data_IF_790317179816
#
_entry.id   IF_790317179816
#
_cell.length_a   1.000
_cell.length_b   1.000
_cell.length_c   1.000
_cell.angle_alpha   90.00
_cell.angle_beta   90.00
_cell.angle_gamma   90.00
#
_symmetry.space_group_name_H-M   'P 1'
#
loop_
_entity.id
_entity.type
_entity.pdbx_description
1 polymer ?
#
# COMPACT_ATOMS: atom_id res chain seq x y z
N UNK A 1 -16.72 12.67 33.70
CA UNK A 1 -15.66 11.20 33.61
C UNK A 1 -15.53 11.26 31.86
N UNK A 2 -14.10 11.23 31.19
CA UNK A 2 -13.14 11.02 29.91
C UNK A 2 -14.14 9.70 29.35
N UNK A 3 -14.58 8.90 30.08
CA UNK A 3 -15.06 7.67 29.82
C UNK A 3 -15.86 7.37 28.54
N UNK A 4 -16.87 8.10 29.09
CA UNK A 4 -18.20 8.55 28.17
C UNK A 4 -17.87 8.79 26.77
N UNK A 5 -16.98 9.23 26.70
CA UNK A 5 -16.44 10.13 25.31
C UNK A 5 -15.44 9.46 24.87
N UNK A 6 -15.49 8.00 25.44
CA UNK A 6 -13.78 6.88 24.61
C UNK A 6 -12.28 7.70 25.32
N UNK A 7 -12.46 9.10 25.83
CA UNK A 7 -11.25 9.35 26.12
C UNK A 7 -10.11 9.10 27.15
N UNK A 8 -10.64 8.34 28.04
CA UNK A 8 -9.58 7.14 28.61
C UNK A 8 -8.68 6.47 27.92
N UNK A 9 -7.67 6.17 28.91
CA UNK A 9 -6.39 5.76 28.93
C UNK A 9 -6.20 4.24 27.87
N UNK A 10 -7.44 3.61 28.53
CA UNK A 10 -7.80 2.24 27.87
C UNK A 10 -8.43 2.35 26.60
N UNK A 11 -9.20 3.34 26.14
CA UNK A 11 -10.27 3.26 25.21
C UNK A 11 -9.59 4.75 24.40
N UNK A 12 -8.97 5.15 24.62
CA UNK A 12 -8.84 6.36 23.11
C UNK A 12 -7.66 5.79 22.51
N UNK A 13 -7.55 6.20 21.44
CA UNK A 13 -6.49 5.59 20.18
C UNK A 13 -5.26 7.37 20.59
N UNK A 14 -4.10 6.87 20.88
CA UNK A 14 -3.05 7.96 21.55
C UNK A 14 -2.22 8.51 20.24
N UNK A 15 -1.75 9.48 19.83
CA UNK A 15 -1.16 10.07 19.15
C UNK A 15 -0.03 10.87 19.58
N UNK A 16 0.90 10.28 19.69
CA UNK A 16 2.40 11.23 20.21
C UNK A 16 3.05 11.54 19.28
N UNK A 17 3.61 12.78 18.87
CA UNK A 17 4.93 13.77 18.04
C UNK A 17 6.20 13.51 19.17
N UNK A 18 7.14 13.29 17.84
CA UNK A 18 8.38 13.35 19.23
C UNK A 18 8.94 13.82 18.07
N UNK A 19 10.08 14.88 18.96
CA UNK A 19 11.42 15.79 18.35
C UNK A 19 12.53 14.90 17.72
N UNK A 20 13.66 15.09 17.46
CA UNK A 20 14.52 13.68 17.60
C UNK A 20 15.34 14.89 17.83
N UNK A 21 15.87 13.27 18.89
CA UNK A 21 16.33 13.49 20.53
C UNK A 21 15.88 14.23 21.36
N UNK A 22 14.05 14.03 21.99
CA UNK A 22 13.73 14.71 22.70
C UNK A 22 13.48 13.29 24.13
N UNK A 23 13.45 14.29 25.31
CA UNK A 23 13.20 12.96 25.84
C UNK A 23 11.45 12.66 26.62
N UNK A 24 11.39 13.85 26.07
CA UNK A 24 9.40 13.99 26.03
C UNK A 24 9.20 14.32 24.91
N UNK A 25 7.83 13.84 24.18
CA UNK A 25 6.90 14.06 23.44
C UNK A 25 6.55 15.63 23.47
N UNK A 26 6.80 16.08 22.38
CA UNK A 26 6.63 17.61 21.60
C UNK A 26 4.99 17.46 21.76
N UNK A 27 4.42 16.54 21.62
CA UNK A 27 2.48 16.56 21.27
C UNK A 27 2.05 15.32 21.49
N UNK A 28 0.94 14.92 22.18
CA UNK A 28 0.90 13.86 22.61
C UNK A 28 -0.71 14.08 23.20
N UNK A 29 -1.71 13.32 22.08
CA UNK A 29 -2.96 13.82 22.21
C UNK A 29 -3.56 12.43 22.07
N UNK A 30 -5.13 12.30 22.82
CA UNK A 30 -6.05 11.22 23.11
C UNK A 30 -6.98 11.60 21.97
N UNK A 31 -7.40 10.57 21.40
CA UNK A 31 -8.75 10.61 20.29
C UNK A 31 -9.57 9.49 21.16
N UNK A 32 -10.91 10.67 20.94
CA UNK A 32 -11.92 9.27 21.45
C UNK A 32 -12.98 8.75 20.66
N UNK A 33 -14.25 8.66 21.50
CA UNK A 33 -15.45 8.29 20.35
C UNK A 33 -16.09 9.57 19.15
N UNK A 34 -16.69 9.12 18.46
CA UNK A 34 -17.31 10.66 17.39
C UNK A 34 -18.54 11.21 18.32
N UNK A 35 -19.00 12.18 18.09
CA UNK A 35 -19.66 12.65 18.39
C UNK A 35 -21.81 12.40 17.50
N UNK A 36 -22.47 12.41 18.48
CA UNK A 36 -23.29 11.54 17.47
C UNK A 36 -24.15 11.42 16.48
N UNK A 37 -23.25 12.98 15.35
CA UNK A 37 -23.95 12.86 14.27
C UNK A 37 -22.58 12.75 13.13
N UNK A 38 -20.92 11.74 14.04
CA UNK A 38 -20.37 10.94 13.37
C UNK A 38 -19.65 12.14 12.35
N UNK A 39 -19.83 13.02 12.37
CA UNK A 39 -18.69 14.24 11.96
C UNK A 39 -17.86 15.03 12.45
N UNK A 40 -17.99 14.54 13.72
CA UNK A 40 -16.85 15.56 14.69
C UNK A 40 -16.12 14.35 15.52
N UNK A 41 -15.25 14.45 15.66
CA UNK A 41 -14.05 13.12 16.82
C UNK A 41 -13.98 14.59 18.23
N UNK A 42 -13.82 13.33 19.18
CA UNK A 42 -13.77 14.06 20.31
C UNK A 42 -12.32 13.97 20.65
N UNK A 43 -11.20 15.00 21.10
CA UNK A 43 -10.01 14.56 21.45
C UNK A 43 -9.58 15.54 22.90
N UNK A 44 -8.36 15.52 23.21
CA UNK A 44 -7.78 16.11 24.20
C UNK A 44 -5.90 16.00 24.24
N UNK A 45 -5.85 17.08 24.94
CA UNK A 45 -4.16 17.08 25.59
C UNK A 45 -3.85 15.92 26.40
N UNK A 46 -2.66 15.23 26.11
CA UNK A 46 -2.11 14.08 27.49
C UNK A 46 -1.82 15.01 29.22
N UNK A 47 -1.61 16.51 28.69
CA UNK A 47 -1.66 17.58 29.79
C UNK A 47 -2.79 18.05 30.10
N UNK A 48 -3.67 18.24 29.79
CA UNK A 48 -5.11 19.13 29.49
C UNK A 48 -6.23 18.11 29.60
N UNK A 49 -7.07 18.31 30.83
CA UNK A 49 -8.00 17.56 30.71
C UNK A 49 -9.43 18.58 30.13
N UNK A 50 -8.91 19.40 29.21
CA UNK A 50 -9.85 20.03 28.05
C UNK A 50 -10.12 19.22 27.03
N UNK A 51 -11.77 18.47 26.82
CA UNK A 51 -11.95 17.96 25.82
C UNK A 51 -12.74 19.37 24.00
N UNK A 52 -11.89 18.65 22.81
CA UNK A 52 -12.39 19.38 22.18
C UNK A 52 -12.87 18.94 21.16
N UNK A 53 -13.80 18.79 19.95
CA UNK A 53 -14.32 18.08 19.16
C UNK A 53 -13.24 19.17 17.97
N UNK A 54 -13.26 18.07 16.73
CA UNK A 54 -12.77 18.48 15.47
C UNK A 54 -13.45 17.58 14.18
N UNK A 55 -13.81 18.63 12.97
CA UNK A 55 -14.22 17.81 12.01
C UNK A 55 -13.72 16.35 11.87
N UNK A 56 -14.70 15.82 11.66
CA UNK A 56 -13.48 14.10 11.07
C UNK A 56 -12.81 14.10 9.99
N UNK A 57 -11.84 13.92 9.71
CA UNK A 57 -10.86 13.88 8.39
C UNK A 57 -9.59 13.02 9.27
N UNK A 58 -9.70 12.18 10.30
CA UNK A 58 -8.93 11.52 11.17
C UNK A 58 -9.11 10.23 11.87
N UNK A 59 -10.30 9.99 11.67
CA UNK A 59 -10.85 8.82 12.32
C UNK A 59 -10.58 7.47 11.71
N UNK A 60 -10.54 7.87 10.31
CA UNK A 60 -9.87 6.60 9.48
C UNK A 60 -8.63 6.78 9.75
N UNK A 61 -7.80 6.88 9.62
CA UNK A 61 -6.40 6.91 10.41
C UNK A 61 -6.13 6.45 11.47
N UNK A 62 -6.92 6.46 12.64
CA UNK A 62 -6.59 6.38 13.93
C UNK A 62 -7.46 4.88 14.34
N UNK A 63 -8.64 4.87 13.41
CA UNK A 63 -9.45 3.12 13.92
C UNK A 63 -8.66 2.31 12.82
N UNK A 64 -7.46 2.49 11.53
CA UNK A 64 -6.94 1.64 10.70
C UNK A 64 -5.81 1.33 11.21
N UNK A 65 -5.09 1.68 12.44
CA UNK A 65 -4.17 0.97 13.29
C UNK A 65 -2.98 1.19 12.04
N UNK A 66 -3.09 2.29 11.18
CA UNK A 66 -1.52 2.17 10.37
C UNK A 66 -0.53 2.75 11.53
N UNK A 67 0.72 2.02 11.49
CA UNK A 67 2.05 2.23 12.31
C UNK A 67 2.82 3.46 12.44
N UNK A 68 2.66 4.17 11.93
CA UNK A 68 2.86 5.34 11.36
C UNK A 68 2.32 6.76 10.27
N UNK A 69 2.29 7.94 10.57
CA UNK A 69 1.72 8.52 9.73
C UNK A 69 2.24 9.06 8.36
N UNK A 70 3.52 8.48 8.37
CA UNK A 70 3.82 8.48 7.22
C UNK A 70 4.56 7.26 6.82
N UNK A 71 3.75 6.01 6.70
CA UNK A 71 3.84 4.87 5.79
C UNK A 71 3.76 4.88 4.33
N UNK A 72 5.01 5.26 3.56
CA UNK A 72 5.11 5.31 2.82
C UNK A 72 4.80 3.60 1.86
N UNK A 73 4.56 3.08 2.36
CA UNK A 73 4.69 1.32 2.10
C UNK A 73 2.96 1.09 1.09
N UNK A 74 3.36 0.77 -0.19
CA UNK A 74 2.29 0.68 -0.86
C UNK A 74 1.30 -0.07 -0.28
N UNK A 75 1.79 -1.32 0.04
CA UNK A 75 0.56 -2.38 0.96
C UNK A 75 0.54 -2.40 2.45
N UNK A 76 -0.18 -2.48 3.33
CA UNK A 76 -0.03 -2.43 4.20
C UNK A 76 0.63 -3.72 4.79
N UNK A 77 1.25 -4.04 5.36
CA UNK A 77 2.32 -5.45 6.30
C UNK A 77 1.46 -5.96 7.33
N UNK A 78 0.37 -5.49 8.06
CA UNK A 78 -0.03 -6.29 9.41
C UNK A 78 -1.57 -6.10 9.59
N UNK A 79 -2.29 -6.83 9.76
CA UNK A 79 -3.72 -6.68 9.91
C UNK A 79 -4.55 -7.36 8.79
N UNK A 80 -5.90 -7.38 8.68
CA UNK A 80 -6.54 -7.93 7.66
C UNK A 80 -6.48 -7.31 6.21
N UNK A 81 -5.29 -6.31 6.21
CA UNK A 81 -5.12 -5.78 4.80
C UNK A 81 -3.75 -6.31 4.25
N UNK A 82 -3.02 -7.06 4.89
CA UNK A 82 -1.34 -7.69 4.36
C UNK A 82 -1.84 -8.39 3.40
N UNK A 83 -0.64 -8.17 2.64
CA UNK A 83 0.22 -8.85 1.76
C UNK A 83 0.93 -10.07 1.88
N UNK A 84 0.86 -11.80 2.29
CA UNK A 84 2.22 -12.38 2.29
C UNK A 84 2.28 -13.36 1.13
N UNK A 85 3.45 -13.03 0.55
CA UNK A 85 3.66 -13.73 -0.22
C UNK A 85 3.52 -15.19 -0.67
N UNK A 86 3.32 -15.90 0.27
CA UNK A 86 2.60 -17.44 0.34
C UNK A 86 1.22 -17.58 -0.04
N UNK A 87 0.18 -16.60 -0.15
CA UNK A 87 -0.95 -16.83 -0.16
C UNK A 87 -1.22 -15.71 -1.17
N UNK A 88 -0.07 -15.58 -2.47
CA UNK A 88 -0.62 -15.00 -3.87
C UNK A 88 -0.88 -16.27 -4.73
N UNK A 89 -1.61 -16.32 -5.30
CA UNK A 89 -2.08 -17.53 -6.25
C UNK A 89 -2.01 -17.01 -7.75
N UNK A 90 -2.55 -16.07 -8.26
CA UNK A 90 -2.21 -15.53 -9.47
C UNK A 90 -1.96 -13.93 -9.24
N UNK A 91 -0.74 -13.44 -10.09
CA UNK A 91 -0.54 -11.97 -10.57
C UNK A 91 -0.81 -12.05 -12.60
N UNK A 92 -1.38 -10.77 -12.24
CA UNK A 92 -1.74 -10.15 -14.16
C UNK A 92 -1.13 -8.80 -13.70
N UNK A 93 -0.48 -8.56 -15.07
CA UNK A 93 0.27 -7.52 -15.69
C UNK A 93 -0.57 -7.03 -16.92
N UNK A 94 -1.11 -5.75 -16.79
CA UNK A 94 -1.70 -5.09 -17.89
C UNK A 94 -1.16 -3.86 -18.48
N UNK A 95 -0.56 -3.50 -19.41
CA UNK A 95 -0.14 -2.40 -19.61
C UNK A 95 -0.61 -1.85 -21.42
N UNK A 96 -1.34 -0.81 -20.30
CA UNK A 96 -2.46 0.11 -21.63
C UNK A 96 -3.19 -1.04 -22.75
N UNK A 97 -3.45 -0.61 -23.54
CA UNK A 97 -3.77 -1.64 -25.16
C UNK A 97 -2.69 -2.31 -25.07
N UNK A 98 -1.49 -2.22 -25.37
CA UNK A 98 -0.24 -3.08 -25.45
C UNK A 98 -0.51 -5.05 -24.93
N UNK A 99 -1.15 -5.01 -24.19
CA UNK A 99 -1.18 -6.48 -23.59
C UNK A 99 -1.18 -6.60 -22.41
N UNK A 100 -1.93 -8.08 -22.31
CA UNK A 100 -1.67 -8.71 -20.75
C UNK A 100 -0.77 -9.44 -20.62
N UNK A 101 -0.34 -9.77 -19.64
CA UNK A 101 0.37 -11.44 -18.93
C UNK A 101 -0.29 -11.95 -17.52
N UNK A 102 0.06 -13.35 -17.19
CA UNK A 102 -0.04 -13.50 -15.92
C UNK A 102 0.72 -14.82 -15.46
N UNK A 103 0.76 -14.58 -14.09
CA UNK A 103 1.68 -16.20 -13.49
C UNK A 103 0.62 -16.65 -12.68
N UNK A 104 -0.01 -17.61 -12.55
CA UNK A 104 -0.62 -18.49 -11.63
C UNK A 104 0.32 -19.83 -10.95
N UNK A 105 0.08 -19.87 -9.90
CA UNK A 105 0.68 -20.89 -9.09
C UNK A 105 -0.55 -22.09 -9.53
N UNK A 106 0.49 -22.76 -9.35
CA UNK A 106 -0.24 -24.62 -10.14
C UNK A 106 0.16 -25.81 -8.50
N UNK A 107 1.13 -25.14 -8.11
CA UNK A 107 1.95 -26.05 -6.69
C UNK A 107 2.88 -24.78 -6.07
N UNK A 108 2.93 -25.86 -4.91
CA UNK A 108 3.72 -25.72 -3.49
C UNK A 108 4.89 -24.60 -4.09
N UNK A 109 5.53 -24.91 -5.27
CA UNK A 109 6.89 -24.25 -5.78
C UNK A 109 6.45 -24.10 -7.21
N UNK A 110 5.57 -24.10 -8.26
CA UNK A 110 5.51 -24.04 -9.29
C UNK A 110 4.46 -23.23 -10.02
N UNK A 111 4.78 -22.35 -10.91
CA UNK A 111 4.49 -21.40 -11.50
C UNK A 111 3.99 -21.71 -13.24
N UNK A 112 2.54 -21.34 -13.20
CA UNK A 112 2.38 -21.27 -15.21
C UNK A 112 2.26 -19.92 -15.62
N UNK A 113 2.51 -19.32 -16.55
CA UNK A 113 2.58 -18.26 -17.19
C UNK A 113 1.99 -18.05 -17.84
N UNK A 114 0.66 -17.46 -18.84
CA UNK A 114 -0.10 -17.19 -19.79
C UNK A 114 -0.11 -15.62 -20.32
N UNK A 115 0.13 -15.60 -21.66
CA UNK A 115 -0.31 -14.04 -22.40
C UNK A 115 1.99 -13.75 -22.40
N UNK A 116 1.66 -13.00 -23.36
CA UNK A 116 2.99 -12.43 -23.75
C UNK A 116 4.18 -13.24 -24.14
N UNK A 117 5.01 -13.58 -23.51
CA UNK A 117 6.11 -14.37 -24.04
C UNK A 117 6.28 -15.41 -22.90
N UNK A 118 5.48 -15.81 -22.35
CA UNK A 118 5.38 -16.84 -21.23
C UNK A 118 4.99 -18.20 -21.83
N UNK A 119 3.97 -18.46 -22.89
CA UNK A 119 3.41 -19.77 -23.23
C UNK A 119 4.06 -20.50 -23.59
N UNK A 120 4.63 -21.86 -22.95
CA UNK A 120 5.37 -22.94 -23.35
C UNK A 120 6.39 -22.44 -22.81
N UNK A 121 6.93 -21.44 -21.99
CA UNK A 121 8.43 -21.27 -21.27
C UNK A 121 8.59 -22.05 -19.72
N UNK A 122 9.63 -22.41 -19.94
CA UNK A 122 10.29 -22.76 -18.12
C UNK A 122 9.81 -21.40 -17.57
N UNK A 123 9.54 -21.22 -16.42
CA UNK A 123 9.76 -20.15 -15.91
C UNK A 123 10.81 -20.36 -14.96
N UNK A 124 11.70 -19.15 -14.29
CA UNK A 124 12.53 -18.96 -12.99
C UNK A 124 11.65 -18.76 -11.88
N UNK A 125 10.98 -19.22 -11.30
CA UNK A 125 10.47 -19.66 -9.88
C UNK A 125 11.34 -18.16 -8.42
N UNK A 126 12.94 -18.29 -8.54
CA UNK A 126 13.30 -17.92 -8.05
C UNK A 126 13.21 -16.15 -8.24
N UNK A 127 13.06 -15.86 -9.45
CA UNK A 127 12.48 -14.69 -10.08
C UNK A 127 11.49 -14.10 -9.79
N UNK A 128 10.25 -15.20 -9.83
CA UNK A 128 8.75 -15.11 -9.28
C UNK A 128 8.89 -14.72 -7.72
N UNK A 129 9.46 -15.28 -6.92
CA UNK A 129 10.03 -15.26 -5.34
C UNK A 129 10.04 -13.79 -5.22
N UNK A 130 11.45 -13.39 -5.90
CA UNK A 130 11.99 -12.06 -5.78
C UNK A 130 11.19 -11.09 -6.19
N UNK A 131 10.28 -11.02 -7.12
CA UNK A 131 9.70 -10.05 -7.12
C UNK A 131 8.41 -10.34 -6.51
N UNK A 132 7.46 -10.94 -6.07
CA UNK A 132 6.79 -11.30 -4.98
C UNK A 132 6.97 -10.57 -3.69
N UNK A 133 8.52 -10.36 -3.21
CA UNK A 133 9.16 -9.42 -1.91
C UNK A 133 9.12 -8.48 -2.46
N UNK A 134 9.38 -7.60 -3.52
CA UNK A 134 9.52 -6.42 -4.31
C UNK A 134 8.20 -6.06 -4.00
N UNK A 135 7.28 -6.35 -4.51
CA UNK A 135 5.49 -5.85 -4.45
C UNK A 135 4.87 -5.86 -3.17
N UNK A 136 5.90 -7.16 -2.13
CA UNK A 136 5.11 -6.65 -1.14
C UNK A 136 5.83 -5.68 0.26
N UNK A 137 7.35 -5.37 -0.02
CA UNK A 137 7.78 -4.59 0.39
C UNK A 137 8.26 -3.51 -0.11
N UNK A 138 7.67 -3.03 -1.79
CA UNK A 138 7.53 -1.61 -2.34
C UNK A 138 7.21 -0.99 -1.73
N UNK A 139 7.45 0.41 -1.60
CA UNK A 139 7.51 1.49 -0.74
C UNK A 139 7.69 3.06 -2.15
N UNK A 140 6.77 3.98 -1.70
CA UNK A 140 7.06 5.25 -2.65
C UNK A 140 8.14 6.08 -2.06
N UNK A 141 8.72 6.82 -2.25
CA UNK A 141 9.58 7.78 -1.99
C UNK A 141 8.75 9.08 -1.28
N UNK A 142 7.35 9.39 -1.82
CA UNK A 142 6.78 10.56 -0.96
C UNK A 142 5.36 9.98 -1.40
N UNK A 143 4.80 11.12 -0.68
CA UNK A 143 3.13 11.35 -1.39
C UNK A 143 2.70 12.02 -2.12
N UNK A 144 2.16 11.92 -3.19
CA UNK A 144 1.92 13.37 -4.05
C UNK A 144 0.14 13.86 -4.16
N UNK A 145 -0.44 14.69 -4.60
CA UNK A 145 -1.56 14.56 -5.41
C UNK A 145 -2.33 13.60 -6.28
N UNK A 146 -3.64 12.83 -6.09
CA UNK A 146 -3.41 12.43 -7.00
C UNK A 146 -3.90 12.85 -8.88
N UNK A 147 -2.79 11.89 -9.36
CA UNK A 147 -2.81 12.26 -10.97
C UNK A 147 -3.60 11.10 -12.03
N UNK A 148 -4.69 12.25 -12.79
CA UNK A 148 -5.16 11.58 -13.55
C UNK A 148 -4.58 10.98 -15.12
N UNK A 149 -4.88 9.55 -15.21
CA UNK A 149 -4.52 9.22 -16.18
C UNK A 149 -4.91 9.91 -17.49
N UNK A 150 -3.45 10.00 -18.74
CA UNK A 150 -3.51 10.81 -20.07
C UNK A 150 -3.11 10.32 -20.61
N UNK A 151 -3.34 10.63 -21.89
CA UNK A 151 -2.90 9.85 -23.13
C UNK A 151 -1.31 10.19 -23.01
N UNK A 152 -0.71 10.59 -22.79
CA UNK A 152 0.73 10.99 -22.05
C UNK A 152 1.28 10.14 -21.23
N UNK A 153 0.84 9.51 -20.35
CA UNK A 153 0.68 8.65 -19.44
C UNK A 153 0.50 7.32 -19.95
N UNK A 154 1.52 6.52 -19.52
CA UNK A 154 1.73 5.10 -19.65
C UNK A 154 1.14 4.51 -18.02
N UNK A 155 0.58 3.49 -18.67
CA UNK A 155 -0.50 2.76 -17.23
C UNK A 155 0.03 1.43 -16.80
N UNK A 156 0.52 0.84 -16.42
CA UNK A 156 0.65 -0.19 -16.00
C UNK A 156 -0.30 -0.63 -14.44
N UNK A 157 -0.82 -1.77 -14.60
CA UNK A 157 -1.90 -2.36 -13.42
C UNK A 157 -1.08 -3.79 -13.18
N UNK A 158 -0.77 -3.98 -12.20
CA UNK A 158 -0.42 -5.20 -11.39
C UNK A 158 -1.93 -5.84 -10.43
N UNK A 159 -2.40 -7.04 -11.20
CA UNK A 159 -2.92 -7.32 -9.83
C UNK A 159 -2.90 -8.64 -9.45
N UNK A 160 -2.89 -8.54 -8.12
CA UNK A 160 -2.56 -10.06 -7.24
C UNK A 160 -4.04 -10.76 -6.63
N UNK A 161 -4.15 -11.73 -6.81
CA UNK A 161 -5.34 -12.52 -6.13
C UNK A 161 -4.70 -13.41 -5.51
N UNK A 162 -5.11 -13.44 -4.14
CA UNK A 162 -4.99 -14.16 -2.94
C UNK A 162 -5.80 -15.56 -2.45
N UNK A 163 -5.45 -16.30 -1.75
CA UNK A 163 -5.76 -17.56 -1.94
C UNK A 163 -6.85 -17.34 -0.69
N UNK A 164 -6.79 -16.19 -0.14
CA UNK A 164 -8.47 -16.18 0.58
C UNK A 164 -9.56 -15.24 0.07
N UNK A 165 -9.13 -15.11 -1.20
CA UNK A 165 -10.62 -15.24 -2.11
C UNK A 165 -10.38 -13.34 -2.42
N UNK A 166 -9.45 -12.25 -1.30
CA UNK A 166 -8.52 -11.12 -1.65
C UNK A 166 -7.89 -10.50 -2.88
N UNK A 167 -8.51 -9.22 -3.67
CA UNK A 167 -7.40 -8.95 -4.46
C UNK A 167 -6.89 -7.90 -4.43
N UNK A 168 -5.94 -7.20 -4.35
CA UNK A 168 -4.99 -6.14 -4.56
C UNK A 168 -4.34 -6.05 -5.72
N UNK A 169 -4.48 -4.31 -6.24
CA UNK A 169 -4.56 -3.87 -6.85
C UNK A 169 -3.06 -2.72 -6.88
N UNK A 170 -2.27 -2.84 -7.60
CA UNK A 170 -1.41 -1.63 -7.66
C UNK A 170 -1.16 -0.98 -9.58
N UNK A 171 -1.43 0.35 -9.36
CA UNK A 171 -1.52 1.06 -10.62
C UNK A 171 -0.74 2.07 -10.35
N UNK A 172 0.31 1.86 -11.70
CA UNK A 172 1.47 2.70 -12.01
C UNK A 172 1.61 3.65 -13.15
N UNK A 173 1.11 4.81 -12.95
CA UNK A 173 1.37 5.93 -13.86
C UNK A 173 3.04 6.05 -14.39
N UNK A 174 3.47 6.36 -15.45
CA UNK A 174 4.92 6.82 -15.68
C UNK A 174 4.54 7.63 -16.73
N UNK A 175 5.35 8.92 -16.71
CA UNK A 175 5.80 9.78 -17.65
C UNK A 175 7.32 9.26 -18.01
N UNK A 176 7.47 9.01 -18.68
CA UNK A 176 9.03 8.30 -19.32
C UNK A 176 9.61 9.58 -19.89
N UNK A 177 9.11 10.82 -19.94
CA UNK A 177 10.05 12.41 -20.83
C UNK A 177 10.40 12.93 -19.21
N UNK A 178 9.77 13.01 -18.44
CA UNK A 178 9.74 13.38 -17.07
C UNK A 178 10.56 12.57 -15.67
N UNK A 179 11.08 11.29 -16.30
CA UNK A 179 11.11 10.04 -15.29
C UNK A 179 10.29 10.12 -14.14
N UNK A 180 8.80 10.63 -14.12
CA UNK A 180 8.49 10.52 -13.03
C UNK A 180 7.07 9.34 -13.23
N UNK A 181 7.33 8.72 -11.77
CA UNK A 181 6.12 7.52 -11.52
C UNK A 181 4.98 7.71 -10.93
N UNK A 182 4.12 7.78 -11.07
CA UNK A 182 2.99 7.38 -9.52
C UNK A 182 2.51 5.99 -9.23
N UNK A 183 2.25 5.60 -8.32
CA UNK A 183 1.47 4.27 -7.89
C UNK A 183 -0.21 4.80 -6.92
N UNK A 184 -0.77 4.16 -6.87
CA UNK A 184 -1.86 4.00 -6.03
C UNK A 184 -2.02 2.35 -6.27
N UNK A 185 -2.55 1.99 -4.48
CA UNK A 185 -3.21 0.73 -4.44
C UNK A 185 -4.76 0.39 -4.31
N UNK A 186 -5.12 -0.45 -4.09
CA UNK A 186 -6.46 -0.95 -3.20
C UNK A 186 -7.07 -0.74 -2.47
N UNK A 187 -6.18 -0.65 -1.58
CA UNK A 187 -6.12 -0.66 -0.16
C UNK A 187 -5.92 1.11 0.46
N UNK A 188 -5.62 2.43 0.23
CA UNK A 188 -5.05 3.04 0.24
C UNK A 188 -5.79 4.23 -0.40
N UNK A 189 -5.87 5.24 0.06
CA UNK A 189 -6.55 6.34 -1.11
C UNK A 189 -5.91 7.11 -1.71
N UNK A 190 -4.45 7.23 -1.17
CA UNK A 190 -3.15 7.82 -1.09
C UNK A 190 -2.38 7.16 -2.51
N UNK A 191 -2.10 8.94 -2.93
CA UNK A 191 -0.89 8.30 -4.81
C UNK A 191 0.71 8.68 -3.93
N UNK A 192 1.46 7.79 -4.17
CA UNK A 192 2.26 7.57 -3.72
C UNK A 192 3.49 8.00 -5.16
N UNK A 193 4.71 9.21 -4.93
CA UNK A 193 5.73 9.13 -5.68
C UNK A 193 6.93 7.86 -5.69
N UNK A 194 6.77 7.46 -6.75
CA UNK A 194 8.18 5.91 -7.14
C UNK A 194 9.08 6.63 -7.63
N UNK A 195 10.41 6.35 -6.90
CA UNK A 195 11.76 6.09 -7.56
C UNK A 195 11.56 5.52 -8.85
N UNK A 196 12.28 5.74 -10.01
CA UNK A 196 12.87 4.91 -11.16
C UNK A 196 13.75 3.91 -10.61
N UNK A 197 13.60 3.97 -9.52
CA UNK A 197 14.56 2.16 -9.39
C UNK A 197 13.19 1.03 -8.76
N UNK A 198 12.50 1.77 -7.69
CA UNK A 198 11.44 1.62 -7.45
C UNK A 198 10.32 0.83 -8.62
N UNK A 199 10.32 1.93 -9.39
CA UNK A 199 9.61 1.61 -10.67
C UNK A 199 9.88 0.47 -11.18
N UNK A 200 11.66 0.16 -11.53
CA UNK A 200 11.99 -0.17 -12.27
C UNK A 200 11.97 -2.02 -11.51
N UNK A 201 11.67 -2.38 -10.39
CA UNK A 201 11.67 -3.36 -9.55
C UNK A 201 10.12 -3.94 -10.21
N UNK A 202 9.30 -3.23 -10.13
CA UNK A 202 7.94 -3.37 -10.22
C UNK A 202 7.45 -3.76 -11.95
N UNK A 203 8.05 -3.00 -12.57
CA UNK A 203 7.67 -2.56 -13.85
C UNK A 203 8.54 -3.95 -14.60
N UNK A 204 8.06 -5.02 -14.72
CA UNK A 204 8.71 -6.41 -15.21
C UNK A 204 7.75 -6.48 -16.32
N UNK A 205 9.12 -6.72 -17.46
CA UNK A 205 8.40 -7.47 -18.58
C UNK A 205 8.05 -9.20 -18.36
N UNK A 206 7.18 -9.54 -19.87
CA UNK A 206 7.11 -11.18 -19.25
C UNK A 206 8.34 -11.98 -19.50
N UNK A 207 9.39 -11.48 -20.55
CA UNK A 207 10.66 -12.01 -20.53
C UNK A 207 11.47 -12.48 -19.08
N UNK A 208 10.97 -11.72 -18.37
CA UNK A 208 12.10 -11.06 -16.91
C UNK A 208 11.74 -12.48 -15.96
N UNK A 209 10.75 -13.11 -16.29
CA UNK A 209 10.22 -14.56 -15.37
C UNK A 209 10.69 -16.05 -16.25
N UNK A 210 11.24 -15.79 -17.41
CA UNK A 210 11.37 -16.81 -17.86
C UNK A 210 12.81 -17.43 -17.57
N UNK A 211 13.09 -18.37 -17.35
CA UNK A 211 14.85 -19.29 -17.30
C UNK A 211 15.50 -19.16 -18.56
N UNK A 212 17.02 -18.26 -17.90
CA UNK A 212 17.36 -18.17 -18.91
C UNK A 212 18.58 -19.15 -18.97
N UNK A 213 19.02 -20.22 -20.07
CA UNK A 213 19.70 -21.31 -20.25
C UNK A 213 21.27 -20.30 -19.54
N UNK A 214 22.15 -20.71 -18.76
CA UNK A 214 23.33 -20.53 -18.55
C UNK A 214 24.27 -22.05 -18.80
#
# INVERSE_FOLDING_TARGET
THDRLGLGADSASRVTFWADNADKPILDMYFGAMDSTGKELYFRFADSDVVKSVQDHFSSYIQSSPQSWYDLRLFPQSGNQGIKTELVQKITWAVDAKGSFSLSRSGPSSWSGTGGSLEGKELDTKKIDGFLQDLVSASGEDFSDPVEYSSKLSRLSITAELGDGRTKKLIILSDFASQSHWASVSDTPYTYRLSEWQYNRLAKESTYFIKTEK
#
